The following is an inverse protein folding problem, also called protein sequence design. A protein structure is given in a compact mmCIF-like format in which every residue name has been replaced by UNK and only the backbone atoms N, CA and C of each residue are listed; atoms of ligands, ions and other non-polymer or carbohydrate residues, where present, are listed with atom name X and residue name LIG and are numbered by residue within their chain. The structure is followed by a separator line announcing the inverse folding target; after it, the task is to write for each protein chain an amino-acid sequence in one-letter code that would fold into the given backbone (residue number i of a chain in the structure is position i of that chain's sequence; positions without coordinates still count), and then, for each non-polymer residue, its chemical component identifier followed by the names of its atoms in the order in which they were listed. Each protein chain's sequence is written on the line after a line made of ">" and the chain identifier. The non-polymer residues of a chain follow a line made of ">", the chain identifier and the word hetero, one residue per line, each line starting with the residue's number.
data_IF_422781247319
#
_entry.id   IF_422781247319
#
_cell.length_a   1.000
_cell.length_b   1.000
_cell.length_c   1.000
_cell.angle_alpha   90.00
_cell.angle_beta   90.00
_cell.angle_gamma   90.00
#
_symmetry.space_group_name_H-M   'P 1'
#
loop_
_entity.id
_entity.type
_entity.pdbx_description
1 polymer ?
#
# COMPACT_ATOMS: atom_id res chain seq x y z
N UNK A 1 -23.15 19.71 -0.15
CA UNK A 1 -24.15 20.20 -0.15
C UNK A 1 -24.47 20.74 -1.62
N UNK A 2 -25.30 20.75 -1.88
CA UNK A 2 -25.72 21.69 -3.51
C UNK A 2 -27.25 21.50 -3.54
N UNK A 3 -27.80 22.57 -4.17
CA UNK A 3 -29.15 22.93 -4.28
C UNK A 3 -29.59 23.56 -5.85
N UNK A 4 -28.52 23.73 -6.77
CA UNK A 4 -28.98 24.29 -8.26
C UNK A 4 -28.80 23.17 -8.62
N UNK A 5 -29.39 23.51 -10.08
CA UNK A 5 -28.97 22.42 -10.83
C UNK A 5 -27.47 22.12 -11.79
N UNK A 6 -26.97 23.56 -12.27
CA UNK A 6 -25.72 23.78 -12.31
C UNK A 6 -24.44 23.04 -11.30
N UNK A 7 -24.64 23.33 -10.03
CA UNK A 7 -23.86 23.15 -9.25
C UNK A 7 -23.97 21.26 -9.07
N UNK A 8 -25.42 20.93 -8.98
CA UNK A 8 -25.54 19.80 -9.05
C UNK A 8 -25.29 18.23 -10.23
N UNK A 9 -24.96 19.07 -11.61
CA UNK A 9 -24.50 18.61 -12.58
C UNK A 9 -22.84 18.85 -12.60
N UNK A 10 -22.01 20.00 -12.36
CA UNK A 10 -20.45 19.79 -11.48
C UNK A 10 -20.65 18.73 -11.27
N UNK A 11 -20.79 19.04 -9.59
CA UNK A 11 -20.82 17.88 -8.55
C UNK A 11 -20.99 16.23 -9.19
N UNK A 12 -21.78 16.13 -9.96
CA UNK A 12 -22.10 14.42 -10.53
C UNK A 12 -20.52 14.53 -11.68
N UNK A 13 -20.13 15.54 -12.13
CA UNK A 13 -18.95 15.56 -13.08
C UNK A 13 -17.85 15.10 -12.68
N UNK A 14 -17.86 15.71 -11.27
CA UNK A 14 -16.63 15.53 -10.20
C UNK A 14 -16.66 14.10 -9.26
N UNK A 15 -17.35 13.64 -9.46
CA UNK A 15 -17.72 12.18 -9.12
C UNK A 15 -17.73 12.61 -7.32
N UNK A 16 -18.40 13.99 -7.20
CA UNK A 16 -18.26 14.25 -5.81
C UNK A 16 -19.97 13.55 -5.08
N UNK A 17 -19.52 13.39 -3.82
CA UNK A 17 -20.64 13.07 -3.19
C UNK A 17 -21.47 13.92 -2.89
N UNK A 18 -22.91 13.92 -3.35
CA UNK A 18 -23.53 15.38 -3.66
C UNK A 18 -24.82 14.51 -2.76
N UNK A 19 -25.21 15.64 -1.87
CA UNK A 19 -26.17 15.47 -0.86
C UNK A 19 -27.15 16.58 -1.41
N UNK A 20 -28.13 16.35 -2.20
CA UNK A 20 -29.49 17.45 -2.57
C UNK A 20 -30.48 18.27 -2.11
N UNK A 21 -30.48 19.31 -1.55
CA UNK A 21 -31.53 20.06 -0.51
C UNK A 21 -32.25 20.60 -1.06
N UNK A 22 -33.44 20.82 -1.84
CA UNK A 22 -34.04 21.90 -2.42
C UNK A 22 -34.54 23.26 -1.75
N UNK A 23 -34.16 22.99 -0.36
CA UNK A 23 -34.07 24.01 0.53
C UNK A 23 -33.05 24.05 1.33
N UNK A 24 -32.20 25.24 1.83
CA UNK A 24 -31.07 25.60 2.95
C UNK A 24 -31.71 24.67 4.20
N UNK A 25 -32.97 25.43 4.67
CA UNK A 25 -33.74 25.31 6.03
C UNK A 25 -33.82 22.76 6.03
N UNK A 26 -33.74 22.46 4.88
CA UNK A 26 -34.00 21.15 4.78
C UNK A 26 -32.37 20.26 5.34
N UNK A 27 -31.12 21.39 5.28
CA UNK A 27 -30.45 20.28 5.57
C UNK A 27 -30.42 20.31 7.23
N UNK A 28 -30.27 18.75 7.51
CA UNK A 28 -30.54 18.73 8.96
C UNK A 28 -29.05 17.64 9.05
N UNK A 29 -28.32 17.32 10.66
CA UNK A 29 -27.56 16.46 10.39
C UNK A 29 -27.70 14.99 10.51
N UNK A 30 -29.17 14.28 10.27
CA UNK A 30 -29.48 13.23 10.34
C UNK A 30 -29.24 13.07 9.17
N UNK A 31 -30.12 14.14 7.86
CA UNK A 31 -29.49 14.11 6.02
C UNK A 31 -28.20 14.04 6.42
N UNK A 32 -27.05 14.71 6.76
CA UNK A 32 -25.93 14.70 6.26
C UNK A 32 -25.50 13.16 6.95
N UNK A 33 -25.94 12.81 8.16
CA UNK A 33 -25.27 11.71 8.65
C UNK A 33 -25.72 10.19 7.75
N UNK A 34 -27.00 10.31 7.31
CA UNK A 34 -27.49 9.10 6.30
C UNK A 34 -26.60 9.30 5.18
N UNK A 35 -26.17 10.38 4.32
CA UNK A 35 -25.57 10.52 3.12
C UNK A 35 -24.39 9.70 3.42
N UNK A 36 -23.84 10.20 4.88
CA UNK A 36 -22.34 9.58 5.03
C UNK A 36 -22.23 8.57 5.25
N UNK A 37 -23.48 7.99 5.90
CA UNK A 37 -23.60 6.29 6.11
C UNK A 37 -23.85 5.50 4.70
N UNK A 38 -24.35 5.93 3.68
CA UNK A 38 -24.71 5.41 2.45
C UNK A 38 -23.60 5.00 2.16
N UNK A 39 -22.59 6.22 1.97
CA UNK A 39 -21.38 6.14 1.48
C UNK A 39 -20.63 4.95 1.59
N UNK A 40 -20.48 4.69 3.43
CA UNK A 40 -19.70 3.69 3.62
C UNK A 40 -19.93 2.28 3.09
N UNK A 41 -21.33 1.81 2.48
CA UNK A 41 -21.21 1.11 1.21
C UNK A 41 -21.04 1.51 0.03
N UNK A 42 -20.42 2.30 -0.54
CA UNK A 42 -20.16 2.65 -1.87
C UNK A 42 -19.11 1.89 -1.99
N UNK A 43 -18.96 0.80 -3.51
CA UNK A 43 -17.87 1.02 -3.57
C UNK A 43 -17.12 2.08 -4.30
N UNK A 44 -15.68 2.46 -3.65
CA UNK A 44 -15.14 3.36 -3.93
C UNK A 44 -14.42 3.21 -4.91
N UNK A 45 -14.31 4.29 -6.04
CA UNK A 45 -13.99 3.95 -7.45
C UNK A 45 -12.46 3.77 -7.36
N UNK A 46 -11.78 2.56 -8.51
CA UNK A 46 -10.48 2.87 -8.18
C UNK A 46 -10.22 3.47 -8.94
N UNK A 47 -8.39 4.35 -7.99
CA UNK A 47 -7.55 4.96 -9.04
C UNK A 47 -7.12 5.24 -10.27
N UNK A 48 -7.55 5.99 -11.07
CA UNK A 48 -7.30 5.97 -12.24
C UNK A 48 -6.61 7.47 -12.70
N UNK A 49 -5.30 7.67 -12.49
CA UNK A 49 -4.62 8.72 -12.34
C UNK A 49 -3.67 8.65 -13.35
N UNK A 50 -3.75 7.75 -14.21
CA UNK A 50 -2.27 7.35 -15.29
C UNK A 50 -1.56 6.36 -15.29
N UNK A 51 -0.46 6.64 -16.03
CA UNK A 51 0.37 4.87 -15.69
C UNK A 51 0.96 5.27 -14.79
N UNK A 52 1.15 4.16 -13.56
CA UNK A 52 1.84 3.83 -12.30
C UNK A 52 1.81 2.54 -12.26
N UNK A 53 2.98 1.76 -11.54
CA UNK A 53 3.28 0.38 -11.68
C UNK A 53 2.85 0.59 -10.04
N UNK A 54 2.20 -0.97 -9.66
CA UNK A 54 2.06 -1.23 -8.45
C UNK A 54 3.34 -2.12 -7.75
N UNK A 55 4.32 -2.32 -7.40
CA UNK A 55 4.91 -3.80 -7.18
C UNK A 55 4.48 -4.03 -6.00
N UNK A 56 4.18 -5.57 -5.97
CA UNK A 56 4.23 -6.48 -4.60
C UNK A 56 5.15 -7.76 -4.49
N UNK A 57 6.09 -7.60 -3.72
CA UNK A 57 7.20 -8.69 -3.04
C UNK A 57 6.02 -9.54 -2.58
N UNK A 58 5.52 -10.96 -3.26
CA UNK A 58 5.36 -11.79 -2.27
C UNK A 58 6.55 -13.34 -2.67
N UNK A 59 7.47 -12.95 -2.10
CA UNK A 59 8.89 -14.32 -2.58
C UNK A 59 9.12 -14.62 -0.63
N UNK A 60 8.79 -14.33 0.28
CA UNK A 60 8.88 -14.70 1.42
C UNK A 60 8.59 -16.09 1.82
N UNK A 61 9.32 -16.60 2.62
CA UNK A 61 9.01 -17.97 3.30
C UNK A 61 7.90 -18.52 3.43
N UNK A 62 7.23 -17.21 4.62
CA UNK A 62 5.57 -17.78 5.18
C UNK A 62 5.98 -18.71 5.97
N UNK A 63 6.95 -19.03 6.77
CA UNK A 63 7.72 -20.31 7.78
C UNK A 63 6.25 -20.37 9.11
N UNK A 64 5.94 -18.83 9.06
CA UNK A 64 5.11 -19.20 10.89
C UNK A 64 3.88 -19.88 10.23
N UNK A 65 2.88 -19.67 8.63
CA UNK A 65 1.98 -20.17 8.22
C UNK A 65 2.56 -21.46 7.70
N UNK A 66 3.46 -21.96 7.52
CA UNK A 66 3.77 -23.38 7.70
C UNK A 66 3.92 -24.29 9.18
N UNK A 67 4.25 -23.11 10.11
CA UNK A 67 4.62 -24.35 11.16
C UNK A 67 3.57 -24.22 11.92
N UNK A 68 2.75 -23.12 11.47
CA UNK A 68 0.82 -23.86 12.10
C UNK A 68 0.24 -24.21 11.18
N UNK A 69 0.62 -25.14 10.58
CA UNK A 69 -0.17 -26.25 9.38
C UNK A 69 -0.61 -25.83 8.42
N UNK A 70 -0.34 -24.85 7.58
CA UNK A 70 -0.96 -24.35 6.30
C UNK A 70 0.09 -24.78 5.37
N UNK A 71 -1.35 -25.27 4.42
CA UNK A 71 -0.55 -25.87 3.21
C UNK A 71 -0.42 -25.20 2.06
N UNK A 72 -0.99 -24.01 1.97
CA UNK A 72 -0.77 -23.10 1.16
C UNK A 72 0.40 -22.18 1.32
N UNK A 73 1.36 -21.25 0.37
CA UNK A 73 2.14 -20.68 0.65
C UNK A 73 1.35 -19.24 1.25
N UNK A 74 1.61 -18.57 1.89
CA UNK A 74 1.28 -17.28 2.22
C UNK A 74 0.67 -15.95 1.64
N UNK A 75 0.17 -16.14 0.25
CA UNK A 75 -0.30 -15.33 -0.41
C UNK A 75 -1.60 -16.12 -1.06
N UNK A 76 -1.40 -17.26 -0.76
CA UNK A 76 -2.83 -18.19 -1.22
C UNK A 76 -3.03 -18.48 -0.50
N UNK A 77 -2.85 -18.73 1.41
CA UNK A 77 -4.06 -18.61 2.55
C UNK A 77 -5.23 -17.33 2.15
N UNK A 78 -5.93 -18.98 2.48
CA UNK A 78 -7.93 -18.40 2.14
C UNK A 78 -7.81 -17.55 3.82
N UNK A 79 -8.42 -16.34 2.96
CA UNK A 79 -9.18 -14.97 3.75
C UNK A 79 -10.38 -14.70 3.01
N UNK A 80 -11.59 -15.53 4.11
CA UNK A 80 -13.11 -15.18 4.13
C UNK A 80 -13.60 -15.66 2.03
N UNK A 81 -12.94 -16.52 1.97
CA UNK A 81 -13.09 -17.52 0.70
C UNK A 81 -12.02 -16.61 -0.65
N UNK A 82 -11.40 -15.82 -0.17
CA UNK A 82 -10.23 -15.28 -1.56
C UNK A 82 -9.04 -15.65 -1.02
N UNK A 83 -8.04 -15.55 -1.86
CA UNK A 83 -6.45 -15.79 -1.73
C UNK A 83 -6.09 -13.99 -0.80
N UNK A 84 -5.20 -14.67 -0.10
CA UNK A 84 -4.81 -13.49 0.69
C UNK A 84 -4.55 -11.78 0.11
N UNK A 85 -3.47 -12.66 -1.18
CA UNK A 85 -3.10 -11.33 -2.71
C UNK A 85 -4.77 -10.72 -2.97
N UNK A 86 -5.31 -11.88 -3.33
CA UNK A 86 -6.78 -10.92 -3.89
C UNK A 86 -7.33 -9.93 -2.63
N UNK A 87 -7.51 -10.32 -1.66
CA UNK A 87 -7.73 -9.51 -0.81
C UNK A 87 -6.82 -8.20 -0.50
N UNK A 88 -5.31 -7.94 -0.62
CA UNK A 88 -4.79 -7.19 -0.66
C UNK A 88 -4.59 -6.08 -1.99
N UNK A 89 -4.67 -6.90 -3.21
CA UNK A 89 -5.31 -6.12 -4.10
C UNK A 89 -6.52 -5.23 -4.46
N UNK A 90 -7.87 -5.54 -3.61
CA UNK A 90 -8.66 -5.28 -4.07
C UNK A 90 -9.28 -3.86 -3.02
N UNK A 91 -8.04 -4.40 -1.62
CA UNK A 91 -7.92 -3.48 -0.56
C UNK A 91 -7.16 -1.93 -1.59
N UNK A 92 -6.17 -2.21 -1.84
CA UNK A 92 -5.04 -1.14 -2.31
C UNK A 92 -6.39 -0.35 -3.54
N UNK A 93 -7.30 -0.99 -4.47
CA UNK A 93 -8.26 -0.41 -5.27
C UNK A 93 -7.70 0.75 -5.60
N UNK A 94 -6.24 0.56 -6.61
CA UNK A 94 -5.59 1.02 -7.62
C UNK A 94 -5.98 0.33 -9.37
N UNK A 95 -6.00 1.11 -9.82
CA UNK A 95 -5.77 1.17 -11.75
C UNK A 95 -4.39 1.19 -12.13
N UNK A 96 -3.55 0.20 -12.25
CA UNK A 96 -1.86 -0.19 -12.41
C UNK A 96 -1.62 -1.09 -13.19
N UNK A 97 -0.36 -0.89 -13.53
CA UNK A 97 0.48 -2.35 -13.52
C UNK A 97 1.00 -2.86 -12.57
N UNK A 98 0.42 -3.93 -12.52
CA UNK A 98 1.03 -4.77 -11.34
C UNK A 98 1.85 -5.70 -11.43
N UNK A 99 3.20 -5.59 -10.73
CA UNK A 99 4.21 -6.38 -11.01
C UNK A 99 4.41 -7.25 -9.67
N UNK A 100 4.63 -8.25 -9.57
CA UNK A 100 4.41 -9.24 -8.72
C UNK A 100 6.25 -10.25 -8.79
N UNK A 101 6.98 -10.12 -7.23
CA UNK A 101 8.17 -11.04 -7.03
C UNK A 101 7.57 -12.15 -6.78
N UNK A 102 7.63 -13.17 -7.26
CA UNK A 102 7.03 -14.50 -6.63
C UNK A 102 8.08 -15.68 -6.59
N UNK A 103 7.92 -16.75 -5.29
CA UNK A 103 9.20 -17.55 -5.74
C UNK A 103 8.94 -18.92 -6.99
N UNK A 104 9.72 -19.15 -7.80
CA UNK A 104 9.69 -19.71 -8.98
C UNK A 104 8.84 -21.03 -8.61
N UNK A 105 9.69 -21.67 -7.21
CA UNK A 105 8.86 -23.26 -7.47
C UNK A 105 7.38 -22.88 -7.07
N UNK A 106 6.68 -21.38 -6.77
CA UNK A 106 5.33 -21.62 -5.81
C UNK A 106 4.44 -20.93 -7.62
N UNK A 107 5.55 -20.49 -8.17
CA UNK A 107 5.02 -19.87 -9.65
C UNK A 107 4.32 -20.97 -10.68
N UNK A 108 5.07 -22.29 -10.58
CA UNK A 108 5.06 -23.30 -11.15
C UNK A 108 3.96 -24.19 -10.39
N UNK A 109 4.17 -24.68 -9.53
CA UNK A 109 3.15 -25.70 -8.37
C UNK A 109 1.75 -25.24 -8.09
N UNK A 110 1.76 -23.96 -8.15
CA UNK A 110 0.19 -23.29 -7.86
C UNK A 110 -0.47 -22.33 -8.91
N UNK A 111 0.47 -22.37 -10.32
CA UNK A 111 -0.54 -21.34 -11.28
C UNK A 111 -0.79 -20.03 -11.11
N UNK A 112 0.30 -19.53 -10.33
CA UNK A 112 0.09 -18.08 -10.22
C UNK A 112 0.11 -17.54 -11.39
N UNK A 113 0.39 -17.57 -12.39
CA UNK A 113 0.26 -17.12 -13.61
C UNK A 113 -0.90 -17.07 -14.18
N UNK A 114 -2.25 -17.74 -14.12
CA UNK A 114 -3.00 -17.05 -14.42
C UNK A 114 -3.89 -17.06 -13.02
N UNK A 115 -3.34 -17.05 -11.86
CA UNK A 115 -4.27 -16.49 -10.44
C UNK A 115 -4.20 -14.82 -10.48
N UNK A 116 -2.88 -14.27 -10.43
CA UNK A 116 -2.52 -13.34 -10.50
C UNK A 116 -3.15 -12.66 -11.61
N UNK A 117 -3.06 -13.14 -12.88
CA UNK A 117 -3.68 -12.61 -14.18
C UNK A 117 -5.42 -12.35 -14.13
N UNK A 118 -6.11 -13.18 -13.86
CA UNK A 118 -7.64 -13.03 -12.67
C UNK A 118 -7.77 -11.74 -12.03
N UNK A 119 -6.62 -12.06 -11.44
CA UNK A 119 -7.13 -10.63 -10.28
C UNK A 119 -6.64 -9.35 -10.83
N UNK A 120 -5.54 -9.04 -11.52
CA UNK A 120 -5.14 -8.03 -11.73
C UNK A 120 -4.51 -8.12 -13.34
N UNK A 121 -5.18 -8.24 -14.44
CA UNK A 121 -4.82 -8.41 -15.83
C UNK A 121 -3.84 -7.82 -16.18
N UNK A 122 -3.04 -8.92 -17.16
CA UNK A 122 -1.69 -8.21 -17.89
C UNK A 122 -0.51 -8.08 -17.07
N UNK A 123 -0.42 -8.00 -15.61
CA UNK A 123 0.35 -8.11 -14.56
C UNK A 123 1.60 -8.88 -14.77
N UNK A 124 3.04 -8.04 -14.37
CA UNK A 124 4.01 -8.64 -14.44
C UNK A 124 4.32 -9.75 -13.55
N UNK A 125 5.02 -10.81 -13.71
CA UNK A 125 5.52 -11.65 -12.63
C UNK A 125 7.11 -11.70 -12.64
N UNK A 126 7.64 -11.48 -11.75
CA UNK A 126 9.21 -11.76 -12.04
C UNK A 126 9.14 -12.89 -10.55
N UNK A 127 10.21 -13.96 -10.62
CA UNK A 127 10.34 -14.94 -10.58
C UNK A 127 12.14 -14.97 -9.40
N UNK A 128 11.94 -14.77 -8.11
CA UNK A 128 13.24 -14.91 -7.59
C UNK A 128 13.47 -17.05 -7.08
N UNK A 129 14.70 -17.45 -6.96
CA UNK A 129 15.34 -18.41 -6.96
C UNK A 129 16.18 -18.24 -5.49
N UNK A 130 15.04 -18.92 -4.69
CA UNK A 130 15.63 -19.22 -3.11
C UNK A 130 14.86 -17.58 -2.41
N UNK A 131 16.01 -17.31 -1.25
CA UNK A 131 16.28 -16.00 -0.34
C UNK A 131 16.54 -15.17 -0.88
N UNK A 132 16.36 -13.84 -0.89
CA UNK A 132 17.39 -12.82 -1.22
C UNK A 132 18.00 -12.21 0.37
N UNK A 133 18.71 -11.23 0.28
CA UNK A 133 19.01 -10.49 1.46
C UNK A 133 18.35 -9.57 2.17
N UNK A 134 17.12 -9.51 1.71
CA UNK A 134 15.90 -8.66 2.44
C UNK A 134 15.25 -8.34 1.33
N UNK A 135 14.22 -7.09 1.48
CA UNK A 135 12.83 -7.10 0.62
C UNK A 135 13.13 -6.12 -0.21
N UNK A 136 14.49 -5.18 0.43
CA UNK A 136 14.63 -3.93 -1.15
C UNK A 136 15.64 -5.02 -2.25
N UNK A 137 16.10 -5.73 -2.17
CA UNK A 137 16.59 -6.67 -2.62
C UNK A 137 15.69 -7.68 -3.77
N UNK A 138 14.84 -8.11 -2.68
CA UNK A 138 13.39 -8.53 -3.98
C UNK A 138 13.36 -7.55 -4.54
N UNK A 139 12.53 -6.59 -3.91
CA UNK A 139 12.05 -5.63 -5.34
C UNK A 139 12.76 -5.21 -6.24
N UNK A 140 14.25 -4.74 -6.01
CA UNK A 140 15.00 -4.89 -7.01
C UNK A 140 14.99 -5.76 -8.65
N UNK A 141 14.84 -6.86 -8.11
CA UNK A 141 14.27 -7.66 -8.97
C UNK A 141 13.52 -7.40 -10.17
N UNK A 142 12.48 -6.54 -10.03
CA UNK A 142 11.31 -6.34 -10.90
C UNK A 142 11.80 -4.67 -11.66
N UNK A 143 13.25 -4.63 -11.53
CA UNK A 143 14.36 -3.25 -11.67
C UNK A 143 13.49 -2.63 -13.19
N UNK A 144 13.62 -3.86 -14.33
CA UNK A 144 13.51 -3.64 -15.40
C UNK A 144 11.91 -2.42 -15.79
N UNK A 145 11.29 -3.35 -15.17
CA UNK A 145 9.74 -2.68 -15.34
C UNK A 145 9.39 -1.65 -14.18
N UNK A 146 10.44 -0.87 -13.23
CA UNK A 146 9.91 -0.46 -12.03
C UNK A 146 11.00 1.40 -12.47
N UNK A 147 12.31 0.85 -12.70
CA UNK A 147 12.98 1.93 -13.34
C UNK A 147 12.36 2.61 -14.28
N UNK A 148 11.60 3.61 -13.95
CA UNK A 148 10.79 4.59 -15.01
C UNK A 148 10.69 6.00 -14.55
N UNK A 149 10.46 7.06 -14.93
CA UNK A 149 10.01 8.06 -14.76
C UNK A 149 8.35 7.84 -14.08
N UNK A 150 7.70 6.95 -14.46
CA UNK A 150 6.31 6.39 -13.58
C UNK A 150 6.03 6.43 -12.63
N UNK A 151 5.39 6.83 -11.85
CA UNK A 151 5.22 6.39 -10.26
C UNK A 151 5.28 4.82 -9.55
N UNK A 152 5.62 4.63 -8.74
CA UNK A 152 5.93 3.55 -8.11
C UNK A 152 5.00 3.54 -7.11
N UNK A 153 3.94 2.55 -6.94
CA UNK A 153 4.04 2.13 -5.11
C UNK A 153 3.84 0.98 -4.73
N UNK A 154 4.80 0.97 -3.69
CA UNK A 154 5.17 -0.74 -3.05
C UNK A 154 4.17 -0.82 -1.87
N UNK A 155 3.97 -2.37 -1.91
CA UNK A 155 2.77 -2.82 -1.02
C UNK A 155 2.94 -4.14 -0.68
N UNK A 156 3.20 -4.40 0.50
CA UNK A 156 2.90 -5.57 1.33
C UNK A 156 2.13 -6.86 0.82
N UNK A 157 2.19 -7.74 0.59
CA UNK A 157 1.57 -9.55 0.19
C UNK A 157 0.37 -9.74 1.15
N UNK A 158 0.44 -8.68 3.12
CA UNK A 158 -0.05 -9.01 4.03
C UNK A 158 -0.83 -8.49 4.89
N UNK A 159 -1.60 -7.81 4.46
CA UNK A 159 -2.13 -6.61 5.08
C UNK A 159 -3.28 -6.13 4.55
N UNK A 160 -4.41 -5.52 5.21
CA UNK A 160 -5.28 -5.06 4.90
C UNK A 160 -5.78 -3.48 5.49
N UNK A 161 -6.04 -2.59 4.82
CA UNK A 161 -5.89 -1.04 5.23
C UNK A 161 -7.29 -0.26 5.60
N UNK A 162 -7.85 0.02 6.54
CA UNK A 162 -9.01 1.09 6.65
C UNK A 162 -8.46 2.32 6.10
N UNK A 163 -8.39 2.64 4.90
CA UNK A 163 -7.86 3.31 4.24
C UNK A 163 -8.87 4.05 2.99
N UNK A 164 -8.85 5.31 2.04
CA UNK A 164 -9.07 5.63 0.72
C UNK A 164 -7.91 5.97 -0.29
N UNK A 165 -8.00 4.96 -1.32
CA UNK A 165 -6.29 4.83 -2.01
C UNK A 165 -6.44 6.09 -2.95
N UNK A 166 -7.77 6.77 -3.48
CA UNK A 166 -7.77 8.17 -3.62
C UNK A 166 -7.60 8.98 -2.82
N UNK A 167 -7.73 9.22 -2.12
CA UNK A 167 -7.36 10.12 -0.59
C UNK A 167 -5.97 10.45 -0.74
N UNK A 168 -5.34 9.28 -0.35
CA UNK A 168 -3.62 9.17 -0.17
C UNK A 168 -3.07 9.65 -1.78
N UNK A 169 -3.45 9.05 -2.61
CA UNK A 169 -2.92 9.40 -4.03
C UNK A 169 -3.21 10.76 -4.88
N UNK A 170 -3.90 11.59 -4.26
CA UNK A 170 -4.32 12.79 -4.77
C UNK A 170 -3.39 13.55 -3.99
N UNK A 171 -3.66 13.45 -2.66
CA UNK A 171 -2.22 14.10 -1.49
C UNK A 171 -0.86 14.13 -2.02
N UNK A 172 -0.74 12.72 -2.33
CA UNK A 172 0.90 12.81 -3.01
C UNK A 172 1.24 13.59 -4.29
N UNK A 173 0.24 13.85 -5.38
CA UNK A 173 0.29 14.44 -6.22
C UNK A 173 0.24 15.94 -5.83
N UNK A 174 -0.76 16.58 -5.24
CA UNK A 174 -1.22 17.78 -5.08
C UNK A 174 0.16 18.35 -4.16
N UNK A 175 0.32 17.94 -3.38
CA UNK A 175 1.51 18.17 -2.64
C UNK A 175 3.04 18.19 -3.55
N UNK A 176 3.17 17.50 -4.34
CA UNK A 176 3.93 17.41 -5.50
C UNK A 176 4.99 16.86 -4.99
N UNK A 177 5.17 15.78 -3.72
CA UNK A 177 6.36 14.94 -2.81
C UNK A 177 6.95 14.31 -3.96
N UNK A 178 8.29 14.18 -3.33
CA UNK A 178 9.08 12.77 -4.40
C UNK A 178 8.99 11.36 -3.52
N UNK A 179 7.99 11.27 -2.46
CA UNK A 179 7.68 9.82 -1.83
C UNK A 179 6.82 10.01 -0.90
N UNK A 180 6.03 9.27 -0.81
CA UNK A 180 4.84 8.94 -0.02
C UNK A 180 5.16 7.79 1.43
N UNK A 181 5.03 7.97 2.42
CA UNK A 181 4.66 6.69 3.28
C UNK A 181 3.53 7.04 4.04
N UNK A 182 2.29 5.70 3.45
CA UNK A 182 1.40 5.28 4.49
C UNK A 182 1.85 4.81 5.97
N UNK A 183 1.07 5.33 7.05
CA UNK A 183 1.36 5.02 8.05
C UNK A 183 0.16 5.51 9.05
N UNK A 184 0.08 5.24 10.51
CA UNK A 184 -0.30 4.78 11.87
C UNK A 184 -0.06 4.86 12.62
N UNK A 185 -0.72 4.99 13.86
CA UNK A 185 0.00 5.26 14.93
C UNK A 185 0.08 4.11 16.16
N UNK A 186 1.50 3.78 16.30
CA UNK A 186 2.11 3.08 17.27
C UNK A 186 3.46 3.25 17.41
N UNK A 187 3.32 2.81 18.76
CA UNK A 187 5.16 2.40 19.28
C UNK A 187 5.78 0.66 18.99
N UNK A 188 4.85 -0.03 18.87
CA UNK A 188 5.26 -0.99 18.83
C UNK A 188 6.48 -1.89 18.17
N UNK A 189 7.74 -2.47 18.48
CA UNK A 189 9.27 -2.13 17.52
C UNK A 189 8.88 -3.18 16.07
N UNK A 190 7.87 -3.89 16.20
CA UNK A 190 7.91 -4.57 14.94
C UNK A 190 7.62 -3.98 13.51
N UNK A 191 7.45 -2.72 14.12
CA UNK A 191 7.16 -1.84 12.72
C UNK A 191 8.08 -1.11 12.28
N UNK A 192 8.34 -0.64 11.22
CA UNK A 192 9.20 0.71 10.48
C UNK A 192 8.29 2.26 11.01
N UNK A 193 9.28 2.93 10.98
CA UNK A 193 9.17 3.89 11.70
C UNK A 193 9.14 5.32 10.95
N UNK A 194 8.63 6.65 10.85
CA UNK A 194 9.09 7.50 10.56
C UNK A 194 9.34 8.74 11.35
N UNK A 195 9.98 10.03 11.39
CA UNK A 195 10.01 10.87 12.35
C UNK A 195 10.25 12.19 11.23
N UNK A 196 8.95 13.53 11.63
CA UNK A 196 8.62 14.44 10.60
C UNK A 196 9.05 15.26 11.35
N UNK A 197 9.78 16.65 10.35
CA UNK A 197 9.46 18.07 11.04
C UNK A 197 8.67 18.70 11.29
N UNK A 198 8.52 19.98 11.44
CA UNK A 198 7.80 20.93 11.94
C UNK A 198 6.46 21.19 10.45
N UNK A 199 6.59 20.95 9.15
CA UNK A 199 6.23 21.09 8.25
C UNK A 199 5.92 19.84 7.63
N UNK A 200 5.76 18.78 8.86
CA UNK A 200 5.46 17.46 8.10
C UNK A 200 5.96 16.84 7.11
N UNK A 201 7.14 16.93 6.96
CA UNK A 201 8.04 16.30 6.11
C UNK A 201 8.91 15.20 6.84
N UNK A 202 9.44 13.83 6.13
CA UNK A 202 10.07 13.14 6.97
C UNK A 202 11.52 13.12 6.91
N UNK A 203 12.12 13.63 8.24
CA UNK A 203 13.30 13.46 8.01
C UNK A 203 14.22 12.56 8.40
N UNK A 204 13.97 11.50 9.03
CA UNK A 204 14.20 10.08 9.19
C UNK A 204 13.80 8.97 9.17
N UNK A 205 14.14 7.55 8.75
CA UNK A 205 12.85 6.56 8.88
C UNK A 205 13.69 5.32 9.45
N UNK A 206 13.23 4.34 10.14
CA UNK A 206 14.04 3.00 10.64
C UNK A 206 13.07 2.22 10.97
N UNK A 207 13.91 0.87 10.69
CA UNK A 207 13.43 -0.21 10.79
C UNK A 207 13.65 -0.93 12.08
N UNK A 208 11.91 -1.23 12.87
CA UNK A 208 12.27 -1.73 13.85
C UNK A 208 13.31 -0.97 15.29
N UNK A 209 12.60 0.24 15.15
CA UNK A 209 13.15 0.97 16.34
C UNK A 209 12.06 2.13 16.59
N UNK A 210 11.72 2.51 17.39
CA UNK A 210 10.22 3.38 17.16
C UNK A 210 11.46 4.73 17.70
N UNK A 211 11.41 5.64 16.90
CA UNK A 211 12.22 6.62 16.88
C UNK A 211 10.81 7.91 16.94
N UNK A 212 9.54 7.36 16.58
CA UNK A 212 8.54 7.98 16.44
C UNK A 212 7.03 7.50 17.09
N UNK A 213 5.97 7.88 16.82
CA UNK A 213 4.51 7.19 17.47
C UNK A 213 4.05 6.83 15.93
N UNK A 214 4.91 7.33 14.96
CA UNK A 214 4.20 7.03 13.02
C UNK A 214 5.03 6.14 12.73
N UNK A 215 4.28 4.59 12.79
CA UNK A 215 4.79 3.60 12.21
C UNK A 215 4.51 3.49 11.05
N UNK A 216 4.97 2.77 9.78
CA UNK A 216 4.56 2.81 8.13
C UNK A 216 3.54 1.39 8.47
N UNK A 217 2.56 1.34 7.52
CA UNK A 217 1.84 -0.03 7.23
C UNK A 217 2.36 -1.10 6.10
N UNK A 218 3.70 -0.11 5.40
CA UNK A 218 4.14 -1.20 4.49
C UNK A 218 3.69 -0.88 2.89
N UNK A 219 2.84 0.63 3.16
CA UNK A 219 2.82 1.14 1.68
C UNK A 219 3.75 2.05 1.47
N UNK A 220 4.11 2.33 0.28
CA UNK A 220 5.27 3.06 -0.18
C UNK A 220 5.49 3.77 -1.06
N UNK A 221 4.88 5.06 -1.75
CA UNK A 221 5.33 5.41 -2.63
C UNK A 221 6.39 6.03 -3.39
N UNK A 222 6.62 6.71 -4.55
CA UNK A 222 7.72 7.02 -4.55
C UNK A 222 7.02 8.09 -6.39
N UNK A 223 7.51 9.19 -6.76
CA UNK A 223 6.97 9.84 -7.80
C UNK A 223 7.67 9.43 -9.21
N UNK A 224 8.41 8.69 -8.75
CA UNK A 224 9.82 7.86 -9.57
C UNK A 224 9.99 6.58 -9.34
N UNK A 225 9.66 5.57 -10.78
CA UNK A 225 10.59 4.28 -9.82
C UNK A 225 11.85 4.38 -10.07
N UNK A 226 12.21 5.60 -10.98
CA UNK A 226 13.76 5.42 -11.06
C UNK A 226 14.37 6.07 -10.14
N UNK A 227 14.00 7.04 -9.58
CA UNK A 227 14.23 7.33 -8.06
C UNK A 227 14.27 6.32 -7.01
N UNK A 228 13.34 5.41 -7.00
CA UNK A 228 13.28 4.12 -5.70
C UNK A 228 14.77 3.59 -6.29
N UNK A 229 14.80 3.26 -7.38
CA UNK A 229 15.88 2.09 -7.60
C UNK A 229 17.15 2.61 -7.61
N UNK A 230 17.50 3.87 -7.87
CA UNK A 230 18.67 4.60 -7.48
C UNK A 230 18.62 4.45 -5.78
N UNK A 231 18.28 4.99 -5.40
CA UNK A 231 18.33 4.90 -3.86
C UNK A 231 18.43 3.60 -2.81
N UNK A 232 17.65 2.23 -3.87
CA UNK A 232 17.81 0.96 -2.93
C UNK A 232 19.17 0.54 -3.35
N UNK A 233 20.01 1.02 -4.60
CA UNK A 233 21.05 0.34 -4.71
C UNK A 233 22.07 0.96 -3.91
N UNK A 234 22.01 2.67 -3.94
CA UNK A 234 22.87 3.14 -2.91
C UNK A 234 22.92 2.58 -2.01
N UNK A 235 21.82 2.29 -0.79
CA UNK A 235 21.65 1.96 0.38
C UNK A 235 22.26 0.48 0.51
N UNK A 236 22.09 -0.46 -0.71
CA UNK A 236 23.07 -1.64 -0.48
C UNK A 236 24.28 -1.44 -0.85
N UNK A 237 24.91 -0.36 -1.75
CA UNK A 237 26.28 -0.38 -2.16
C UNK A 237 26.78 0.07 -1.08
N UNK A 238 26.31 1.09 -0.01
CA UNK A 238 26.82 1.86 1.62
C UNK A 238 26.60 0.11 2.59
N UNK A 239 25.76 -0.95 2.28
CA UNK A 239 25.54 -1.99 3.09
C UNK A 239 24.77 -1.37 4.32
N UNK A 240 24.27 -0.61 3.85
CA UNK A 240 22.74 -0.17 5.35
C UNK A 240 21.81 -1.32 5.42
N UNK A 241 21.89 -2.00 6.51
CA UNK A 241 21.09 -3.28 6.99
C UNK A 241 20.66 -2.97 8.35
N UNK A 242 19.58 -3.46 8.93
CA UNK A 242 18.83 -3.69 9.93
C UNK A 242 18.16 -5.65 9.86
N UNK A 243 19.14 -5.67 11.06
CA UNK A 243 19.08 -7.07 11.40
C UNK A 243 19.82 -8.42 9.95
N UNK A 244 20.61 -7.79 9.58
CA UNK A 244 21.55 -8.31 8.48
C UNK A 244 20.53 -8.47 7.43
N UNK A 245 19.54 -7.55 6.86
CA UNK A 245 18.67 -7.68 5.80
C UNK A 245 18.34 -6.26 5.15
N UNK A 246 18.29 -6.18 4.13
CA UNK A 246 18.05 -4.86 3.50
C UNK A 246 16.41 -4.75 3.22
N UNK A 247 15.76 -3.71 4.07
CA UNK A 247 14.33 -3.37 4.01
C UNK A 247 14.34 -2.36 3.06
N UNK A 248 12.65 -1.96 2.81
CA UNK A 248 12.17 -1.18 1.83
C UNK A 248 12.18 0.01 2.48
N UNK A 249 11.81 0.18 3.91
CA UNK A 249 11.25 1.54 4.55
C UNK A 249 12.73 2.58 4.40
N UNK A 250 14.12 1.92 5.15
CA UNK A 250 15.40 2.83 5.28
C UNK A 250 15.99 3.06 3.53
N UNK A 251 15.09 3.00 2.51
CA UNK A 251 15.50 3.46 1.58
C UNK A 251 14.94 4.78 1.23
N UNK A 252 13.99 5.02 1.90
CA UNK A 252 13.75 6.88 2.09
C UNK A 252 15.04 7.53 2.45
N UNK A 253 15.83 7.44 3.18
CA UNK A 253 16.96 7.70 4.62
C UNK A 253 17.73 8.49 2.79
N UNK A 254 18.66 7.72 1.82
CA UNK A 254 19.07 7.83 1.03
C UNK A 254 18.58 8.86 0.15
N UNK A 255 17.15 9.12 0.01
CA UNK A 255 16.02 10.03 -0.46
C UNK A 255 16.19 11.20 -0.12
N UNK A 256 15.94 11.48 1.27
CA UNK A 256 16.43 12.50 2.10
C UNK A 256 17.77 13.24 2.49
N UNK A 257 18.73 12.55 2.47
CA UNK A 257 19.70 12.85 2.13
C UNK A 257 20.52 13.62 1.04
N UNK A 258 19.50 13.48 -0.01
CA UNK A 258 19.17 13.97 -1.58
C UNK A 258 18.25 15.06 -1.50
N UNK A 259 17.83 15.46 -0.39
CA UNK A 259 16.80 16.39 -0.18
C UNK A 259 15.42 16.34 -0.84
N UNK A 260 15.28 14.87 -1.55
CA UNK A 260 13.90 14.52 -1.61
C UNK A 260 13.34 14.96 -0.55
N UNK A 261 11.63 15.23 -1.59
CA UNK A 261 10.79 15.65 -0.05
C UNK A 261 9.68 14.83 -0.02
N UNK A 262 9.64 13.82 1.25
CA UNK A 262 9.05 12.69 1.44
C UNK A 262 8.22 13.05 2.66
N UNK A 263 6.88 12.75 2.10
CA UNK A 263 5.66 13.08 3.80
C UNK A 263 5.03 11.58 3.94
N UNK A 264 4.69 12.00 5.10
CA UNK A 264 3.59 10.31 5.79
C UNK A 264 2.52 10.86 5.40
N UNK A 265 1.11 9.99 5.36
CA UNK A 265 -0.29 10.38 5.22
C UNK A 265 -1.05 8.92 6.42
N UNK A 266 -1.43 9.17 7.20
CA UNK A 266 -1.72 8.70 8.26
C UNK A 266 -3.38 8.23 8.31
N UNK A 267 -3.22 6.75 8.39
CA UNK A 267 -4.50 5.86 7.76
C UNK A 267 -4.90 5.37 9.65
N UNK A 268 -6.36 5.35 9.70
CA UNK A 268 -6.85 4.70 11.25
C UNK A 268 -6.38 3.53 11.41
N UNK A 269 -6.53 2.48 10.92
CA UNK A 269 -6.75 1.22 11.11
C UNK A 269 -5.72 0.47 9.55
N UNK A 270 -4.72 -0.72 10.42
CA UNK A 270 -4.22 -1.51 9.62
C UNK A 270 -4.22 -2.62 10.18
N UNK A 271 -4.69 -3.98 9.87
CA UNK A 271 -4.80 -5.00 10.09
C UNK A 271 -3.43 -6.16 9.24
N UNK A 272 -2.98 -6.70 10.40
CA UNK A 272 -2.30 -7.65 9.65
C UNK A 272 -2.75 -9.21 9.77
N UNK A 273 -2.09 -9.47 7.97
CA UNK A 273 -2.13 -10.78 7.82
C UNK A 273 -1.19 -11.79 7.78
N UNK A 274 -0.28 -11.26 8.22
CA UNK A 274 1.26 -11.73 8.09
C UNK A 274 1.46 -13.03 8.61
N UNK A 275 0.63 -13.13 9.65
CA UNK A 275 0.57 -13.94 11.15
C UNK A 275 -0.60 -14.62 11.01
N UNK A 276 -0.39 -16.17 11.75
CA UNK A 276 -1.60 -17.12 11.94
C UNK A 276 -2.39 -16.28 12.60
N UNK A 277 -1.76 -15.80 14.20
CA UNK A 277 -2.65 -15.00 14.96
C UNK A 277 -2.87 -13.51 15.09
N UNK A 278 -1.97 -12.77 13.82
CA UNK A 278 -2.63 -11.72 12.86
C UNK A 278 -4.40 -11.67 11.82
N UNK A 279 -3.77 -12.72 11.42
CA UNK A 279 -5.41 -13.29 10.53
C UNK A 279 -6.28 -13.65 11.02
N UNK A 280 -6.25 -14.89 12.66
CA UNK A 280 -7.03 -14.60 13.11
C UNK A 280 -8.00 -13.75 14.05
N UNK A 281 -7.01 -12.83 14.53
CA UNK A 281 -7.42 -11.63 15.04
C UNK A 281 -8.42 -11.06 14.00
N UNK A 282 -7.80 -10.97 12.72
CA UNK A 282 -8.57 -10.06 11.18
C UNK A 282 -9.91 -10.47 10.97
N UNK A 283 -10.02 -12.13 11.22
CA UNK A 283 -11.20 -12.42 10.96
C UNK A 283 -12.17 -12.83 12.03
N UNK A 284 -12.26 -12.43 13.67
CA UNK A 284 -12.25 -12.29 14.53
C UNK A 284 -13.22 -10.55 14.86
N UNK A 285 -12.60 -9.83 14.40
CA UNK A 285 -12.44 -8.36 14.78
C UNK A 285 -12.82 -7.28 13.80
N UNK A 286 -12.56 -7.39 12.54
CA UNK A 286 -13.11 -6.70 11.64
C UNK A 286 -14.30 -7.37 11.10
N UNK A 287 -15.15 -5.99 11.25
CA UNK A 287 -16.72 -6.10 10.39
C UNK A 287 -16.64 -5.43 9.18
N UNK A 288 -17.27 -5.89 8.13
CA UNK A 288 -17.66 -4.62 7.03
C UNK A 288 -18.91 -4.49 7.31
#
# INVERSE_FOLDING_TARGET
>A
VEDSPHGLLAASRSRANVLRVDNPKDLTLEKITNKLNENKSMNIPKWQGGKMNVLIPMAGAGSRFQQAGYTFPKPLIDVEGKPMIQVVVDNLNIEATYIYVVQKEHRAKYNLDTLLNLITPNCKIVEVDGLTEGAACTTLLAKEFIDSDAPLLMANSDQFLEWDSNEFMYKMIEQKVDGGILSFHSTHPKWSFAKVDEFGYVTEVQEKNPISDIATVGVYYWAKGSDYVKYAEQMIDKNIRTNNEFYVCPVYNEAIADCKKIKTFNINKMWGLGTPEDLKYYLENYKK
#
